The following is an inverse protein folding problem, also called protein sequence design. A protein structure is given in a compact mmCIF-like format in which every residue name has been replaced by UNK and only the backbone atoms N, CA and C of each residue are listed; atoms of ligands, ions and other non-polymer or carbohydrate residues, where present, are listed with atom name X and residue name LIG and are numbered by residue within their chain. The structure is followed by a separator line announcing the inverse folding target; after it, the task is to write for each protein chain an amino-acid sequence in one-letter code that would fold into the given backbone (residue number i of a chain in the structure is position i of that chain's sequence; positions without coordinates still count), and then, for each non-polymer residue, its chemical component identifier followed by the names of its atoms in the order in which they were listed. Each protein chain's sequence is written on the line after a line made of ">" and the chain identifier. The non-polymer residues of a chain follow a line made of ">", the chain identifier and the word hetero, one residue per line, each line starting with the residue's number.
data_IF_465493531740
#
_entry.id   IF_465493531740
#
_cell.length_a   1.000
_cell.length_b   1.000
_cell.length_c   1.000
_cell.angle_alpha   90.00
_cell.angle_beta   90.00
_cell.angle_gamma   90.00
#
_symmetry.space_group_name_H-M   'P 1'
#
loop_
_entity.id
_entity.type
_entity.pdbx_description
1 polymer ?
#
# COMPACT_ATOMS: atom_id res chain seq x y z
N UNK A 1 16.57 9.85 16.97
CA UNK A 1 16.14 8.59 17.73
C UNK A 1 14.76 8.30 17.09
N UNK A 2 13.52 9.01 16.69
CA UNK A 2 12.46 8.94 16.24
C UNK A 2 12.39 7.80 14.92
N UNK A 3 13.05 8.02 13.79
CA UNK A 3 13.11 8.21 12.66
C UNK A 3 14.07 6.37 12.60
N UNK A 4 14.89 6.24 14.03
CA UNK A 4 15.51 4.75 14.11
C UNK A 4 14.45 3.69 14.37
N UNK A 5 13.40 4.16 15.10
CA UNK A 5 12.63 3.13 15.92
C UNK A 5 11.75 2.95 14.87
N UNK A 6 10.97 4.21 14.41
CA UNK A 6 9.95 3.55 12.97
C UNK A 6 10.51 2.87 11.93
N UNK A 7 11.68 2.93 11.23
CA UNK A 7 13.05 2.37 11.02
C UNK A 7 12.98 0.66 11.42
N UNK A 8 13.34 0.57 12.34
CA UNK A 8 12.85 -1.00 13.52
C UNK A 8 11.35 -1.63 13.26
N UNK A 9 10.82 -0.52 12.98
CA UNK A 9 9.28 -1.14 13.32
C UNK A 9 8.83 -2.12 11.75
N UNK A 10 9.40 -0.97 10.90
CA UNK A 10 9.43 -1.50 9.35
C UNK A 10 10.32 -2.22 9.02
N UNK A 11 11.74 -2.43 9.14
CA UNK A 11 12.32 -4.02 9.34
C UNK A 11 11.02 -4.82 9.94
N UNK A 12 10.16 -5.00 11.62
CA UNK A 12 10.35 -5.53 11.57
C UNK A 12 8.59 -6.51 11.08
N UNK A 13 8.21 -5.35 10.09
CA UNK A 13 7.31 -5.73 9.28
C UNK A 13 6.79 -6.57 8.52
N UNK A 14 8.28 -5.58 8.10
CA UNK A 14 8.91 -6.55 6.54
C UNK A 14 9.24 -8.25 7.02
N UNK A 15 9.88 -8.28 7.98
CA UNK A 15 10.41 -9.85 8.61
C UNK A 15 9.34 -10.63 8.60
N UNK A 16 7.92 -9.81 9.12
CA UNK A 16 6.47 -10.71 9.05
C UNK A 16 5.66 -10.77 7.95
N UNK A 17 5.91 -10.16 6.98
CA UNK A 17 6.02 -10.01 5.32
C UNK A 17 6.71 -11.59 4.86
N UNK A 18 7.53 -11.40 4.75
CA UNK A 18 8.86 -12.44 4.61
C UNK A 18 8.04 -13.97 5.76
N UNK A 19 7.63 -14.38 6.84
CA UNK A 19 7.27 -15.37 7.51
C UNK A 19 5.45 -15.49 6.97
N UNK A 20 4.68 -14.60 6.46
CA UNK A 20 3.72 -14.73 5.75
C UNK A 20 4.01 -15.58 4.37
N UNK A 21 4.92 -15.44 3.32
CA UNK A 21 5.12 -16.08 2.34
C UNK A 21 5.69 -17.39 2.44
N UNK A 22 6.38 -17.82 3.63
CA UNK A 22 6.72 -18.90 4.17
C UNK A 22 5.93 -19.83 4.42
N UNK A 23 4.39 -19.33 5.42
CA UNK A 23 3.46 -20.25 5.45
C UNK A 23 2.71 -20.21 3.96
N UNK A 24 2.51 -18.87 3.29
CA UNK A 24 1.83 -19.30 1.90
C UNK A 24 2.17 -20.35 1.16
N UNK A 25 3.36 -20.26 1.23
CA UNK A 25 4.42 -21.30 0.36
C UNK A 25 4.11 -22.77 0.71
N UNK A 26 3.73 -22.62 2.14
CA UNK A 26 3.88 -24.28 2.23
C UNK A 26 2.06 -24.87 2.07
N UNK A 27 1.46 -23.80 1.89
CA UNK A 27 -0.02 -24.20 1.59
C UNK A 27 -0.74 -24.08 0.28
N UNK A 28 0.36 -23.21 -1.04
CA UNK A 28 -0.01 -22.99 -1.70
C UNK A 28 1.12 -23.26 -2.73
N UNK A 29 0.96 -24.34 -3.91
CA UNK A 29 1.75 -25.24 -4.19
C UNK A 29 2.48 -24.02 -5.79
N UNK A 30 3.10 -23.45 -5.76
CA UNK A 30 3.85 -22.26 -6.66
C UNK A 30 4.03 -23.02 -7.98
N UNK A 31 4.92 -24.28 -7.71
CA UNK A 31 5.27 -24.87 -8.88
C UNK A 31 4.35 -25.22 -9.67
N UNK A 32 2.98 -25.60 -9.44
CA UNK A 32 1.86 -25.53 -10.23
C UNK A 32 1.40 -24.78 -11.25
N UNK A 33 1.66 -23.73 -10.45
CA UNK A 33 1.14 -22.14 -11.21
C UNK A 33 2.42 -21.63 -12.00
N UNK A 34 3.27 -22.38 -12.21
CA UNK A 34 4.57 -21.30 -12.98
C UNK A 34 4.53 -22.31 -14.31
N UNK A 35 4.16 -23.58 -14.31
CA UNK A 35 4.80 -24.44 -15.18
C UNK A 35 3.03 -24.99 -15.41
N UNK A 36 2.75 -25.24 -16.50
CA UNK A 36 1.46 -26.15 -16.78
C UNK A 36 1.77 -28.11 -16.78
N UNK A 37 0.69 -28.64 -17.00
CA UNK A 37 0.42 -29.96 -17.09
C UNK A 37 1.73 -30.73 -18.11
N UNK A 38 2.17 -30.12 -19.12
CA UNK A 38 3.18 -29.98 -19.71
C UNK A 38 4.67 -29.65 -19.70
N UNK A 39 4.84 -29.56 -18.50
CA UNK A 39 6.26 -28.85 -18.21
C UNK A 39 7.02 -27.31 -19.05
N UNK A 40 6.03 -26.43 -19.40
CA UNK A 40 5.98 -25.47 -20.44
C UNK A 40 5.65 -24.24 -19.44
N UNK A 41 6.10 -23.35 -19.51
CA UNK A 41 6.12 -22.07 -18.76
C UNK A 41 4.41 -21.50 -19.18
N UNK A 42 3.78 -21.39 -18.18
CA UNK A 42 2.14 -21.12 -18.41
C UNK A 42 2.22 -19.45 -19.52
N UNK A 43 3.27 -18.30 -19.09
CA UNK A 43 3.37 -17.43 -20.29
C UNK A 43 3.86 -17.88 -21.21
N UNK A 44 4.27 -18.91 -21.72
CA UNK A 44 5.04 -18.82 -23.31
C UNK A 44 3.61 -19.77 -23.58
N UNK A 45 2.73 -20.99 -22.85
CA UNK A 45 1.92 -21.67 -22.98
C UNK A 45 0.47 -20.72 -23.37
N UNK A 46 0.57 -19.24 -22.84
CA UNK A 46 -0.76 -18.72 -22.96
C UNK A 46 -0.70 -17.20 -24.29
N UNK A 47 0.91 -17.78 -24.89
CA UNK A 47 0.87 -16.48 -25.95
C UNK A 47 0.65 -17.83 -26.75
N UNK A 48 1.14 -18.90 -27.08
CA UNK A 48 0.71 -19.73 -27.87
C UNK A 48 -0.11 -20.23 -27.90
N UNK A 49 -1.06 -20.54 -27.12
CA UNK A 49 -2.77 -21.01 -27.14
C UNK A 49 -3.53 -19.58 -27.66
N UNK A 50 -2.84 -18.64 -27.72
CA UNK A 50 -3.64 -17.04 -28.25
C UNK A 50 -3.49 -17.12 -29.57
N UNK A 51 -1.71 -17.28 -30.26
CA UNK A 51 -2.04 -17.41 -31.57
C UNK A 51 -2.44 -18.65 -32.39
N UNK A 52 -2.22 -19.64 -31.32
CA UNK A 52 -3.11 -21.17 -32.27
C UNK A 52 -4.59 -20.71 -32.47
N UNK A 53 -5.63 -20.33 -31.84
CA UNK A 53 -6.95 -19.70 -31.44
C UNK A 53 -7.47 -18.76 -32.75
N UNK A 54 -6.09 -18.06 -32.65
CA UNK A 54 -6.21 -17.02 -33.76
C UNK A 54 -5.89 -17.07 -35.45
N UNK A 55 -5.21 -18.61 -35.20
CA UNK A 55 -4.86 -18.72 -36.42
C UNK A 55 -6.05 -19.81 -36.74
N UNK A 56 -6.52 -20.69 -36.26
CA UNK A 56 -7.96 -21.18 -36.38
C UNK A 56 -8.73 -20.39 -36.51
N UNK A 57 -9.00 -19.06 -36.37
CA UNK A 57 -10.10 -18.08 -36.33
C UNK A 57 -10.29 -17.60 -38.12
N UNK A 58 -8.89 -16.85 -37.84
CA UNK A 58 -8.64 -16.80 -39.57
C UNK A 58 -8.72 -17.30 -40.44
N UNK A 59 -8.38 -19.08 -40.37
CA UNK A 59 -8.22 -19.76 -41.18
C UNK A 59 -9.62 -20.26 -41.41
N UNK A 60 -10.47 -20.10 -40.65
CA UNK A 60 -12.00 -20.93 -40.61
C UNK A 60 -12.60 -19.81 -41.48
N UNK A 61 -12.75 -18.48 -41.15
CA UNK A 61 -12.88 -17.07 -41.62
C UNK A 61 -12.41 -17.05 -43.23
N UNK A 62 -11.22 -17.57 -43.42
CA UNK A 62 -10.59 -17.50 -44.90
C UNK A 62 -11.82 -18.85 -46.00
N UNK A 63 -11.32 -19.66 -44.98
CA UNK A 63 -11.90 -21.38 -45.45
C UNK A 63 -13.66 -20.97 -45.76
N UNK A 64 -14.38 -20.40 -44.46
CA UNK A 64 -15.62 -20.14 -44.49
C UNK A 64 -16.38 -19.52 -45.88
N UNK A 65 -15.70 -18.32 -45.86
CA UNK A 65 -15.64 -16.92 -47.31
C UNK A 65 -15.77 -17.72 -48.42
N UNK A 66 -14.58 -18.63 -48.67
CA UNK A 66 -14.20 -19.49 -50.01
C UNK A 66 -15.71 -19.99 -50.21
N UNK A 67 -15.92 -20.63 -49.20
CA UNK A 67 -17.04 -21.85 -49.32
C UNK A 67 -18.49 -21.54 -49.72
N UNK A 68 -18.86 -19.93 -49.23
CA UNK A 68 -19.77 -19.29 -48.86
C UNK A 68 -20.05 -18.64 -50.60
N UNK A 69 -18.49 -18.06 -51.09
CA UNK A 69 -18.40 -17.87 -52.26
C UNK A 69 -18.56 -19.10 -53.33
N UNK A 70 -18.09 -20.49 -53.13
CA UNK A 70 -18.38 -21.46 -54.17
C UNK A 70 -19.96 -21.50 -54.27
N UNK A 71 -20.93 -21.54 -53.13
CA UNK A 71 -22.36 -22.05 -52.97
C UNK A 71 -22.77 -20.36 -53.48
N UNK A 72 -22.55 -19.71 -53.45
CA UNK A 72 -23.15 -18.36 -53.91
C UNK A 72 -23.08 -18.55 -55.68
N UNK A 73 -22.06 -19.00 -55.92
CA UNK A 73 -21.77 -19.43 -57.63
C UNK A 73 -22.39 -19.93 -58.13
N UNK A 74 -22.33 -21.34 -57.29
CA UNK A 74 -23.14 -22.64 -57.83
C UNK A 74 -24.42 -22.05 -57.73
N UNK A 75 -24.83 -21.37 -56.68
CA UNK A 75 -26.29 -20.89 -56.84
C UNK A 75 -26.77 -20.33 -58.50
N UNK A 76 -25.82 -19.21 -58.23
CA UNK A 76 -25.99 -18.46 -59.60
C UNK A 76 -25.87 -18.99 -60.85
N UNK A 77 -25.24 -19.63 -61.05
CA UNK A 77 -25.03 -20.66 -62.63
C UNK A 77 -26.12 -22.20 -62.53
N UNK A 78 -27.03 -21.90 -60.86
CA UNK A 78 -27.66 -23.28 -61.34
C UNK A 78 -27.05 -25.00 -61.55
N UNK A 79 -25.89 -24.64 -60.79
CA UNK A 79 -25.30 -25.95 -61.64
C UNK A 79 -23.92 -26.17 -60.08
N UNK A 80 -24.01 -27.04 -59.90
CA UNK A 80 -23.21 -28.00 -58.78
C UNK A 80 -21.63 -27.98 -59.13
N UNK A 81 -20.96 -26.86 -58.99
CA UNK A 81 -19.22 -27.05 -59.41
C UNK A 81 -18.51 -28.09 -58.41
N UNK A 82 -18.19 -29.34 -58.79
CA UNK A 82 -17.72 -30.33 -57.26
C UNK A 82 -16.69 -30.04 -57.63
N UNK A 83 -15.82 -29.45 -59.02
CA UNK A 83 -14.51 -29.29 -59.21
C UNK A 83 -13.87 -27.82 -58.57
N UNK A 84 -14.98 -26.75 -58.52
CA UNK A 84 -14.61 -25.99 -57.49
C UNK A 84 -14.13 -26.62 -56.21
N UNK A 85 -15.27 -26.97 -55.75
CA UNK A 85 -14.90 -27.76 -54.20
C UNK A 85 -13.58 -28.66 -54.25
N UNK A 86 -13.13 -29.22 -54.93
CA UNK A 86 -11.84 -30.16 -54.84
C UNK A 86 -10.49 -28.78 -55.38
N UNK A 87 -10.64 -27.65 -56.14
CA UNK A 87 -9.79 -26.47 -56.09
C UNK A 87 -10.02 -25.92 -55.00
N UNK A 88 -10.73 -25.59 -54.09
CA UNK A 88 -10.88 -25.19 -53.08
C UNK A 88 -10.15 -25.89 -52.13
N UNK A 89 -10.64 -27.26 -51.65
CA UNK A 89 -9.86 -27.80 -51.05
C UNK A 89 -8.01 -27.96 -51.16
N UNK A 90 -8.07 -28.43 -52.73
CA UNK A 90 -6.15 -28.37 -53.01
C UNK A 90 -6.00 -27.10 -52.94
N UNK A 91 -6.36 -25.93 -52.41
CA UNK A 91 -5.81 -24.87 -52.42
C UNK A 91 -5.70 -24.12 -51.05
N UNK A 92 -6.65 -24.46 -49.93
CA UNK A 92 -6.60 -24.54 -48.68
C UNK A 92 -5.83 -25.32 -48.34
N UNK A 93 -6.06 -26.70 -48.49
CA UNK A 93 -4.85 -27.87 -47.90
C UNK A 93 -3.42 -27.83 -47.97
N UNK A 94 -2.56 -27.55 -49.71
CA UNK A 94 -2.10 -27.43 -50.68
C UNK A 94 -1.26 -25.60 -49.90
N UNK A 95 -1.47 -24.79 -50.39
CA UNK A 95 -0.71 -23.61 -50.67
C UNK A 95 -1.43 -22.66 -49.17
N UNK A 96 -2.41 -22.64 -48.80
CA UNK A 96 -2.79 -21.76 -48.02
C UNK A 96 -2.55 -22.03 -46.34
N UNK A 97 -2.52 -23.44 -46.18
CA UNK A 97 -2.04 -23.94 -45.03
C UNK A 97 -0.54 -24.10 -44.46
N UNK A 98 0.50 -23.64 -45.51
CA UNK A 98 2.15 -23.30 -45.68
C UNK A 98 2.37 -21.85 -44.70
N UNK A 99 0.75 -21.37 -44.41
CA UNK A 99 1.15 -20.17 -44.22
C UNK A 99 0.67 -19.99 -42.56
N UNK A 100 -0.05 -20.88 -42.40
CA UNK A 100 -0.04 -21.14 -40.81
C UNK A 100 0.13 -22.65 -39.88
N UNK A 101 0.96 -22.28 -38.70
CA UNK A 101 0.92 -23.44 -38.19
C UNK A 101 0.52 -24.19 -37.32
N UNK A 102 -0.13 -25.14 -37.80
CA UNK A 102 -0.99 -26.11 -36.76
C UNK A 102 -0.08 -26.72 -36.45
N UNK A 103 -0.69 -27.23 -34.78
CA UNK A 103 -0.09 -28.09 -33.22
C UNK A 103 0.46 -29.23 -33.87
N UNK A 104 -0.74 -29.76 -34.91
CA UNK A 104 -0.31 -31.03 -35.45
C UNK A 104 0.67 -31.47 -36.69
N UNK A 105 1.38 -30.15 -37.17
CA UNK A 105 1.82 -30.31 -38.14
C UNK A 105 0.87 -30.37 -39.61
N UNK A 106 -0.42 -31.08 -39.53
CA UNK A 106 -1.39 -31.62 -40.28
C UNK A 106 -2.55 -30.09 -40.66
N UNK A 107 -2.98 -29.86 -41.82
CA UNK A 107 -4.36 -29.15 -41.90
C UNK A 107 -5.71 -30.01 -41.82
N UNK A 108 -6.20 -29.25 -40.63
CA UNK A 108 -7.20 -29.62 -39.82
C UNK A 108 -8.39 -29.84 -40.98
N UNK A 109 -9.31 -30.27 -41.11
CA UNK A 109 -10.56 -30.64 -41.65
C UNK A 109 -11.43 -29.36 -41.28
N UNK A 110 -12.45 -28.95 -41.83
CA UNK A 110 -12.99 -27.93 -41.72
C UNK A 110 -14.13 -28.61 -40.68
N UNK A 111 -14.50 -29.83 -40.49
CA UNK A 111 -15.44 -29.75 -39.17
C UNK A 111 -14.79 -30.16 -37.73
N UNK A 112 -13.57 -30.36 -38.20
CA UNK A 112 -12.53 -30.40 -37.19
C UNK A 112 -11.99 -29.02 -36.65
N UNK A 113 -12.57 -27.96 -37.29
CA UNK A 113 -11.66 -27.25 -36.04
C UNK A 113 -12.39 -26.22 -35.33
N UNK A 114 -13.85 -26.07 -35.22
CA UNK A 114 -14.72 -26.44 -33.84
C UNK A 114 -14.16 -26.74 -32.57
N UNK A 115 -13.63 -28.04 -32.53
CA UNK A 115 -13.22 -29.03 -31.96
C UNK A 115 -11.92 -28.28 -31.07
N UNK A 116 -10.92 -28.38 -32.20
CA UNK A 116 -9.73 -27.80 -31.96
C UNK A 116 -10.20 -26.23 -31.44
N UNK A 117 -10.83 -25.31 -31.53
CA UNK A 117 -10.96 -24.10 -30.90
C UNK A 117 -11.72 -24.07 -30.07
N UNK A 118 -12.21 -25.23 -29.61
CA UNK A 118 -12.37 -25.12 -27.86
C UNK A 118 -11.55 -25.84 -27.70
N UNK A 119 -10.70 -27.25 -27.43
CA UNK A 119 -9.37 -27.11 -26.61
C UNK A 119 -8.92 -26.09 -26.67
N UNK A 120 -8.07 -25.65 -27.90
CA UNK A 120 -7.53 -24.27 -27.68
C UNK A 120 -8.12 -23.33 -26.59
N UNK A 121 -8.82 -23.21 -26.52
CA UNK A 121 -10.25 -21.71 -25.93
C UNK A 121 -9.99 -22.89 -24.00
N UNK A 122 -9.96 -23.97 -24.02
CA UNK A 122 -10.25 -24.40 -22.45
C UNK A 122 -8.64 -24.19 -22.19
N UNK A 123 -7.12 -24.58 -22.83
CA UNK A 123 -5.86 -24.33 -22.78
C UNK A 123 -6.17 -22.77 -22.11
N UNK A 124 -6.42 -22.03 -22.98
CA UNK A 124 -6.66 -20.76 -23.13
C UNK A 124 -6.93 -19.79 -21.63
N UNK A 125 -8.07 -20.72 -21.48
CA UNK A 125 -8.96 -20.11 -20.20
C UNK A 125 -8.07 -20.64 -18.57
N UNK A 126 -7.37 -22.16 -18.81
CA UNK A 126 -6.39 -22.61 -17.47
C UNK A 126 -5.38 -21.88 -17.46
N UNK A 127 -4.74 -21.00 -18.59
CA UNK A 127 -3.73 -20.09 -18.95
C UNK A 127 -3.68 -19.16 -18.22
N UNK A 128 -5.71 -18.83 -18.21
CA UNK A 128 -5.90 -17.17 -17.75
C UNK A 128 -5.73 -17.42 -16.08
N UNK A 129 -6.50 -18.46 -15.32
CA UNK A 129 -6.59 -18.90 -14.17
C UNK A 129 -4.83 -18.94 -13.86
N UNK A 130 -4.26 -19.49 -13.79
CA UNK A 130 -2.71 -20.04 -13.87
C UNK A 130 -2.02 -18.34 -13.72
N UNK A 131 -2.61 -17.58 -14.60
CA UNK A 131 -1.64 -15.94 -15.12
C UNK A 131 -2.15 -15.58 -13.46
N UNK A 132 -3.23 -15.32 -13.24
CA UNK A 132 -3.92 -14.33 -12.39
C UNK A 132 -3.10 -14.40 -11.28
N UNK A 133 -2.89 -15.95 -10.64
CA UNK A 133 -2.11 -15.99 -9.62
C UNK A 133 -0.86 -15.81 -9.72
N UNK A 134 0.15 -15.51 -10.70
CA UNK A 134 1.60 -14.92 -11.21
C UNK A 134 0.92 -13.58 -10.75
N UNK A 135 0.36 -12.83 -11.25
CA UNK A 135 0.17 -11.42 -11.31
C UNK A 135 0.21 -10.93 -9.51
N UNK A 136 -1.47 -11.99 -9.35
CA UNK A 136 -1.25 -11.58 -7.43
C UNK A 136 -0.18 -11.64 -6.80
N UNK A 137 0.75 -12.73 -7.22
CA UNK A 137 2.00 -12.76 -5.89
C UNK A 137 2.47 -11.55 -6.68
N UNK A 138 3.24 -11.46 -7.78
CA UNK A 138 3.86 -9.59 -8.82
C UNK A 138 2.85 -8.87 -7.83
N UNK A 139 2.17 -8.58 -7.57
CA UNK A 139 0.86 -7.28 -7.09
C UNK A 139 1.89 -7.08 -5.50
N UNK A 140 1.69 -8.91 -4.53
CA UNK A 140 1.83 -8.78 -3.88
C UNK A 140 3.16 -7.93 -3.05
N UNK A 141 4.51 -8.97 -3.85
CA UNK A 141 5.55 -8.04 -3.63
C UNK A 141 6.01 -6.72 -3.75
N UNK A 142 5.29 -5.89 -4.76
CA UNK A 142 5.72 -4.81 -5.34
C UNK A 142 5.01 -3.74 -4.04
N UNK A 143 3.60 -4.12 -3.54
CA UNK A 143 3.14 -3.41 -2.94
C UNK A 143 3.43 -3.72 -1.43
N UNK A 144 4.22 -4.49 -0.74
CA UNK A 144 5.13 -4.70 0.29
C UNK A 144 6.27 -4.10 0.07
N UNK A 145 7.06 -4.06 -1.22
CA UNK A 145 8.31 -2.54 -1.33
C UNK A 145 8.04 -1.64 -0.93
N UNK A 146 6.88 -1.66 -1.83
CA UNK A 146 5.80 0.31 -1.93
C UNK A 146 5.77 0.44 -0.23
N UNK A 147 5.25 -0.52 0.41
CA UNK A 147 4.25 0.02 1.98
C UNK A 147 5.71 0.45 2.63
N UNK A 148 7.21 -0.52 2.34
CA UNK A 148 8.19 -0.62 3.40
C UNK A 148 8.17 0.73 3.12
N UNK A 149 8.69 1.37 2.04
CA UNK A 149 9.16 2.96 0.83
C UNK A 149 7.97 4.05 2.03
N UNK A 150 6.83 4.05 2.03
CA UNK A 150 5.66 4.57 1.73
C UNK A 150 4.64 4.21 2.97
N UNK A 151 4.97 4.37 3.87
CA UNK A 151 4.06 4.19 5.00
C UNK A 151 2.89 4.77 5.08
N UNK A 152 2.03 3.94 4.08
CA UNK A 152 0.68 4.37 3.86
C UNK A 152 0.07 2.01 4.16
N UNK A 153 -1.24 2.41 5.14
CA UNK A 153 -1.66 0.94 5.00
C UNK A 153 -2.33 0.47 4.21
N UNK A 154 -3.03 1.69 3.13
CA UNK A 154 -3.27 0.71 1.87
C UNK A 154 -2.46 0.10 1.25
N UNK A 155 -1.16 0.04 0.92
CA UNK A 155 -0.20 -0.35 0.54
C UNK A 155 -0.49 -2.21 1.29
N UNK A 156 0.06 -2.00 2.58
CA UNK A 156 -0.41 -3.19 3.45
C UNK A 156 -1.41 -4.19 3.51
N UNK A 157 -2.68 -3.85 3.00
CA UNK A 157 -3.92 -4.29 2.52
C UNK A 157 -4.03 -4.74 1.57
N UNK A 158 -3.50 -4.07 0.50
CA UNK A 158 -3.26 -5.04 -0.87
C UNK A 158 -2.58 -5.89 -1.49
N UNK A 159 -1.43 -5.90 0.08
CA UNK A 159 -0.93 -7.11 -0.08
C UNK A 159 -1.19 -8.09 0.40
N UNK A 160 -2.07 -7.80 1.60
CA UNK A 160 -2.50 -9.25 2.01
C UNK A 160 -3.80 -9.70 2.20
N UNK A 161 -4.38 -8.48 1.02
CA UNK A 161 -6.00 -8.83 0.11
C UNK A 161 -5.50 -9.75 -0.91
N UNK A 162 -4.06 -9.88 -1.77
CA UNK A 162 -3.53 -10.54 -3.05
C UNK A 162 -3.53 -11.89 -2.40
N UNK A 163 -2.79 -12.09 -1.20
CA UNK A 163 -2.52 -13.08 -0.99
C UNK A 163 -3.95 -13.96 -0.50
N UNK A 164 -4.51 -13.38 0.52
CA UNK A 164 -5.96 -14.32 0.45
C UNK A 164 -6.83 -14.15 -0.66
N UNK A 165 -6.50 -13.66 -1.29
CA UNK A 165 -7.22 -13.85 -3.32
C UNK A 165 -7.07 -14.77 -3.89
N UNK A 166 -5.37 -14.72 -3.62
CA UNK A 166 -5.03 -16.42 -4.07
C UNK A 166 -5.31 -17.63 -3.24
N UNK A 167 -5.70 -17.64 -2.64
CA UNK A 167 -6.42 -18.86 -1.12
C UNK A 167 -8.16 -19.04 -2.33
N UNK A 168 -8.27 -18.04 -2.23
CA UNK A 168 -10.37 -17.67 -2.31
C UNK A 168 -10.38 -18.26 -3.50
N UNK A 169 -9.92 -17.64 -4.26
CA UNK A 169 -10.37 -18.29 -5.79
C UNK A 169 -10.61 -19.36 -6.45
N UNK A 170 -9.07 -20.24 -5.63
CA UNK A 170 -9.24 -21.49 -6.23
C UNK A 170 -10.63 -22.46 -5.47
N UNK A 171 -10.86 -22.16 -3.84
CA UNK A 171 -11.68 -22.49 -3.17
C UNK A 171 -13.04 -21.99 -4.09
N UNK A 172 -13.59 -21.00 -4.75
CA UNK A 172 -14.36 -20.40 -5.09
C UNK A 172 -14.93 -21.60 -6.54
N UNK A 173 -13.78 -21.56 -7.25
CA UNK A 173 -13.41 -22.48 -8.54
C UNK A 173 -14.30 -23.49 -7.77
N UNK A 174 -13.52 -24.38 -7.12
CA UNK A 174 -13.88 -25.55 -6.68
C UNK A 174 -15.10 -25.61 -6.03
N UNK A 175 -15.28 -25.01 -5.05
CA UNK A 175 -16.99 -25.04 -4.42
C UNK A 175 -17.74 -25.16 -5.30
N UNK A 176 -17.72 -24.08 -6.85
CA UNK A 176 -18.89 -24.09 -7.68
C UNK A 176 -18.66 -25.73 -8.60
N UNK A 177 -17.71 -26.07 -8.47
CA UNK A 177 -17.25 -27.24 -9.47
C UNK A 177 -18.05 -28.58 -8.27
N UNK A 178 -18.27 -28.40 -7.43
CA UNK A 178 -18.76 -29.44 -6.15
C UNK A 178 -20.34 -29.01 -6.07
N UNK A 179 -20.39 -28.22 -6.30
CA UNK A 179 -21.91 -27.97 -6.56
C UNK A 179 -22.67 -28.30 -8.07
N UNK A 180 -21.73 -27.63 -9.28
CA UNK A 180 -22.21 -28.38 -9.78
C UNK A 180 -22.64 -30.12 -10.27
N UNK A 181 -21.67 -30.83 -9.43
CA UNK A 181 -21.77 -31.84 -9.45
C UNK A 181 -22.88 -32.51 -8.63
N UNK A 182 -23.09 -32.01 -7.72
CA UNK A 182 -24.50 -32.30 -6.70
C UNK A 182 -25.61 -32.39 -7.72
N UNK A 183 -25.76 -31.52 -8.83
CA UNK A 183 -27.00 -31.57 -9.88
C UNK A 183 -26.60 -32.25 -11.18
N UNK A 184 -25.51 -33.20 -10.76
CA UNK A 184 -25.06 -34.17 -12.13
C UNK A 184 -24.74 -33.55 -13.18
N UNK A 185 -24.21 -31.87 -13.20
CA UNK A 185 -24.10 -31.38 -14.35
C UNK A 185 -22.12 -31.08 -14.38
N UNK A 186 -21.47 -32.07 -15.09
CA UNK A 186 -20.13 -32.40 -15.43
C UNK A 186 -19.48 -31.14 -16.61
N UNK A 187 -18.72 -30.19 -16.10
CA UNK A 187 -18.11 -29.68 -17.15
C UNK A 187 -16.57 -29.71 -17.25
N UNK A 188 -16.34 -30.54 -18.56
CA UNK A 188 -15.23 -30.77 -18.49
C UNK A 188 -13.76 -30.04 -18.28
N UNK A 189 -13.85 -28.82 -18.27
CA UNK A 189 -13.07 -27.71 -18.07
C UNK A 189 -12.62 -27.85 -16.79
N UNK A 190 -13.64 -27.94 -15.62
CA UNK A 190 -13.36 -27.69 -13.94
C UNK A 190 -12.81 -28.74 -13.80
N UNK A 191 -12.70 -30.08 -14.59
CA UNK A 191 -12.39 -31.51 -14.02
C UNK A 191 -10.70 -31.38 -14.25
N UNK A 192 -10.11 -31.23 -15.14
CA UNK A 192 -8.37 -30.78 -15.24
C UNK A 192 -8.05 -29.53 -14.82
N UNK A 193 -8.77 -28.52 -14.29
CA UNK A 193 -8.32 -27.31 -13.72
C UNK A 193 -6.99 -27.95 -12.72
N UNK A 194 -5.95 -27.29 -12.42
CA UNK A 194 -5.03 -27.24 -11.40
C UNK A 194 -5.72 -27.14 -9.81
N UNK A 195 -5.70 -27.61 -8.80
CA UNK A 195 -6.03 -27.30 -7.55
C UNK A 195 -4.29 -27.10 -6.82
N UNK A 196 -3.88 -25.43 -7.17
CA UNK A 196 -2.70 -25.12 -6.37
C UNK A 196 -2.86 -24.99 -4.62
N UNK A 197 -3.76 -25.42 -3.87
CA UNK A 197 -3.81 -25.71 -2.31
C UNK A 197 -3.63 -26.92 -1.84
N UNK A 198 -2.50 -26.80 -0.85
CA UNK A 198 -2.46 -27.82 -0.14
C UNK A 198 -3.80 -28.58 0.29
N UNK A 199 -4.29 -30.01 0.38
CA UNK A 199 -5.32 -30.79 1.42
C UNK A 199 -5.19 -30.01 2.84
N UNK A 200 -3.71 -29.86 3.52
CA UNK A 200 -4.06 -28.96 4.69
C UNK A 200 -5.00 -28.18 5.21
N UNK A 201 -5.73 -27.09 4.16
CA UNK A 201 -6.62 -26.38 4.20
C UNK A 201 -7.98 -27.06 4.48
N UNK A 202 -8.38 -27.99 4.71
CA UNK A 202 -9.74 -28.66 4.78
C UNK A 202 -9.89 -29.43 5.80
N UNK A 203 -8.25 -30.05 6.43
CA UNK A 203 -8.57 -30.99 7.43
C UNK A 203 -7.75 -30.17 8.57
N UNK A 204 -8.02 -29.12 9.17
CA UNK A 204 -7.99 -28.48 10.41
C UNK A 204 -8.23 -29.76 11.56
N UNK A 205 -7.33 -29.67 12.18
CA UNK A 205 -7.45 -29.72 13.61
C UNK A 205 -8.19 -29.40 14.60
N UNK A 206 -9.17 -29.59 15.21
CA UNK A 206 -10.16 -28.93 15.69
C UNK A 206 -10.47 -29.35 16.79
N UNK A 207 -9.82 -30.38 17.15
CA UNK A 207 -9.67 -31.03 18.64
C UNK A 207 -8.45 -30.77 19.61
N UNK A 208 -7.56 -30.45 19.16
CA UNK A 208 -6.51 -30.01 19.51
C UNK A 208 -5.88 -28.84 19.23
N UNK A 209 -6.24 -28.01 20.61
CA UNK A 209 -5.38 -26.44 20.40
C UNK A 209 -4.24 -26.29 20.51
N UNK A 210 -2.89 -27.05 20.53
CA UNK A 210 -2.14 -26.43 20.44
C UNK A 210 -1.55 -27.10 18.78
N UNK A 211 -2.51 -28.21 17.86
CA UNK A 211 -2.02 -28.52 16.67
C UNK A 211 -3.12 -27.41 15.92
N UNK A 212 -3.98 -27.20 16.33
CA UNK A 212 -5.19 -25.97 15.58
C UNK A 212 -4.28 -24.73 15.46
N UNK A 213 -3.67 -23.87 16.51
CA UNK A 213 -2.47 -22.85 16.49
C UNK A 213 -1.15 -23.30 15.67
N UNK A 214 -0.89 -24.82 15.76
CA UNK A 214 -0.31 -24.80 14.76
C UNK A 214 -0.24 -24.86 13.01
N UNK A 215 -1.62 -25.49 12.98
CA UNK A 215 -1.86 -25.38 11.04
C UNK A 215 -1.90 -24.25 10.87
N UNK A 216 -1.60 -24.26 9.14
CA UNK A 216 -0.51 -23.40 8.50
C UNK A 216 -1.90 -22.51 8.05
N UNK A 217 -2.98 -22.65 7.72
CA UNK A 217 -3.91 -21.50 7.40
C UNK A 217 -4.54 -20.83 9.04
N UNK A 218 -4.20 -21.17 9.70
CA UNK A 218 -4.37 -20.35 11.37
C UNK A 218 -3.58 -19.36 11.48
N UNK A 219 -2.39 -20.03 11.32
CA UNK A 219 -0.83 -18.85 11.70
C UNK A 219 -0.89 -18.24 10.31
N UNK A 220 -0.90 -18.35 9.44
CA UNK A 220 -1.18 -17.22 8.29
C UNK A 220 -2.16 -16.27 8.14
N UNK A 221 -3.58 -16.73 8.81
CA UNK A 221 -4.57 -15.80 9.11
C UNK A 221 -4.11 -14.66 10.33
N UNK A 222 -3.40 -15.38 11.39
CA UNK A 222 -2.62 -14.67 12.60
C UNK A 222 -1.52 -13.84 12.24
N UNK A 223 -0.37 -14.37 11.73
CA UNK A 223 -0.29 -13.58 10.96
C UNK A 223 -0.06 -12.62 9.78
N UNK A 224 -0.87 -12.50 8.84
CA UNK A 224 -1.71 -11.77 8.33
C UNK A 224 -2.38 -10.29 8.96
N UNK A 225 -2.91 -10.71 10.37
CA UNK A 225 -3.65 -9.75 11.25
C UNK A 225 -2.73 -8.97 11.87
N UNK A 226 -1.65 -9.86 12.27
CA UNK A 226 -0.27 -9.06 13.39
C UNK A 226 0.18 -8.29 11.86
N UNK A 227 0.27 -8.43 11.17
CA UNK A 227 0.83 -7.96 9.64
C UNK A 227 0.47 -6.43 9.84
N UNK A 228 -0.64 -6.56 9.07
CA UNK A 228 -1.86 -4.99 9.43
C UNK A 228 -1.71 -4.60 10.58
N UNK A 229 -1.76 -5.14 11.33
CA UNK A 229 -2.11 -4.20 12.88
C UNK A 229 -0.65 -4.03 12.72
N UNK A 230 0.48 -3.95 13.25
CA UNK A 230 1.42 -3.39 13.02
C UNK A 230 1.92 -2.15 12.05
N UNK A 231 1.42 -2.85 10.67
CA UNK A 231 1.17 -1.80 9.36
C UNK A 231 0.29 -0.40 9.96
N UNK A 232 -0.97 -0.39 10.20
CA UNK A 232 -1.19 0.34 11.19
C UNK A 232 -1.37 1.23 12.43
N UNK A 233 -0.12 1.04 13.19
CA UNK A 233 0.65 0.91 14.04
C UNK A 233 1.51 2.23 13.98
N UNK A 234 2.25 1.53 12.67
CA UNK A 234 3.34 2.48 12.56
C UNK A 234 3.42 3.08 11.73
N UNK A 235 2.06 3.41 11.11
CA UNK A 235 0.90 4.90 10.46
C UNK A 235 0.85 5.42 11.39
N UNK A 236 0.07 5.28 12.28
CA UNK A 236 -0.32 6.23 13.10
C UNK A 236 0.46 6.93 13.97
N UNK A 237 1.84 6.10 14.33
CA UNK A 237 3.02 6.74 15.38
C UNK A 237 3.80 7.60 14.24
N UNK A 238 3.60 7.25 12.86
CA UNK A 238 4.38 8.25 11.92
C UNK A 238 3.52 9.63 11.70
N UNK A 239 2.21 9.26 11.13
CA UNK A 239 1.45 10.81 11.58
C UNK A 239 1.43 11.41 12.56
N UNK A 240 1.13 11.29 13.73
CA UNK A 240 1.15 11.79 14.82
C UNK A 240 2.47 12.31 15.13
N UNK A 241 3.65 11.36 15.07
CA UNK A 241 5.18 12.47 15.19
C UNK A 241 5.84 13.45 14.38
N UNK A 242 4.85 13.16 12.73
CA UNK A 242 5.61 13.76 11.99
C UNK A 242 5.56 14.99 11.80
N UNK A 243 4.43 15.87 12.36
CA UNK A 243 4.37 17.26 12.28
C UNK A 243 5.02 17.76 13.75
N UNK A 244 5.21 17.02 15.18
CA UNK A 244 6.12 17.61 15.83
C UNK A 244 7.65 17.75 15.52
N UNK A 245 7.82 16.60 14.83
CA UNK A 245 9.39 16.59 14.12
C UNK A 245 9.77 17.56 12.91
N UNK A 246 8.69 18.07 12.27
CA UNK A 246 9.34 18.88 11.54
C UNK A 246 9.40 20.34 11.98
N UNK A 247 7.84 20.95 12.73
CA UNK A 247 8.24 21.79 13.86
C UNK A 247 9.68 21.80 15.16
N UNK A 248 10.19 20.82 14.64
CA UNK A 248 10.98 20.81 16.16
C UNK A 248 12.48 20.93 14.98
N UNK A 249 12.78 20.45 13.92
CA UNK A 249 13.73 20.82 13.06
C UNK A 249 13.34 22.05 12.01
N UNK A 250 12.28 22.67 11.86
CA UNK A 250 12.21 24.49 11.54
C UNK A 250 12.25 25.51 12.83
N UNK A 251 12.28 25.07 14.24
CA UNK A 251 12.62 25.86 14.79
C UNK A 251 14.22 25.83 15.35
N UNK A 252 14.77 24.42 15.41
CA UNK A 252 16.18 24.27 15.36
C UNK A 252 16.90 25.19 14.14
N UNK A 253 16.49 24.79 13.04
CA UNK A 253 17.25 25.98 11.94
C UNK A 253 17.10 27.16 12.45
N UNK A 254 15.67 27.47 12.74
CA UNK A 254 15.95 29.08 12.90
C UNK A 254 16.47 29.22 13.99
N UNK A 255 17.06 28.79 15.26
CA UNK A 255 17.97 28.84 16.10
C UNK A 255 19.19 28.81 16.08
N UNK A 256 20.02 27.82 14.33
CA UNK A 256 21.24 27.65 14.45
C UNK A 256 21.06 29.10 13.54
N UNK A 257 20.42 29.40 12.98
CA UNK A 257 20.88 30.85 11.97
C UNK A 257 20.85 31.78 12.61
N UNK A 258 19.88 31.80 13.56
CA UNK A 258 19.88 33.24 14.97
C UNK A 258 21.53 33.28 15.58
N UNK A 259 21.87 32.05 15.30
CA UNK A 259 23.01 32.15 16.47
C UNK A 259 24.25 32.54 15.46
N UNK A 260 24.35 31.90 14.21
CA UNK A 260 25.48 31.93 13.12
C UNK A 260 25.28 33.44 12.80
N UNK A 261 24.22 34.19 12.57
CA UNK A 261 23.95 35.39 12.47
C UNK A 261 24.05 36.43 13.49
N UNK A 262 24.03 36.26 14.70
CA UNK A 262 24.05 36.49 16.26
C UNK A 262 25.65 36.68 16.14
N UNK A 263 26.56 35.74 15.36
CA UNK A 263 27.99 35.75 16.06
C UNK A 263 28.67 36.77 14.71
N UNK A 264 28.31 36.44 13.60
CA UNK A 264 28.54 37.03 12.05
C UNK A 264 28.21 38.55 12.55
N UNK A 265 27.26 39.08 13.23
CA UNK A 265 26.79 40.40 13.74
C UNK A 265 28.03 41.14 14.57
N UNK A 266 27.89 40.04 15.80
CA UNK A 266 29.06 39.85 17.20
C UNK A 266 30.22 40.39 16.56
N UNK A 267 31.06 39.71 15.77
CA UNK A 267 32.45 39.36 15.32
C UNK A 267 32.69 41.05 14.51
N UNK A 268 31.59 41.13 13.26
CA UNK A 268 31.78 42.65 12.40
C UNK A 268 30.58 43.24 12.90
N UNK A 269 30.33 43.43 14.24
CA UNK A 269 29.41 44.92 14.22
C UNK A 269 30.83 46.52 14.70
N UNK A 270 31.78 46.22 14.90
CA UNK A 270 33.29 47.32 14.62
C UNK A 270 33.04 47.68 13.07
N UNK A 271 32.96 46.71 12.15
CA UNK A 271 33.46 46.82 10.45
C UNK A 271 31.92 47.33 10.27
N UNK A 272 30.65 46.84 11.11
CA UNK A 272 29.28 47.71 10.31
C UNK A 272 29.00 49.02 11.21
N UNK A 273 29.98 49.55 12.44
CA UNK A 273 29.90 50.50 12.51
C UNK A 273 30.64 51.55 12.04
N UNK A 274 31.53 50.85 11.61
CA UNK A 274 32.64 52.09 10.91
C UNK A 274 32.22 51.91 9.20
N UNK A 275 31.30 50.63 8.54
CA UNK A 275 31.20 51.63 7.18
C UNK A 275 29.93 51.74 7.11
N UNK A 276 29.01 52.19 8.29
CA UNK A 276 27.80 53.02 8.61
C UNK A 276 28.46 54.71 8.52
N UNK A 277 29.68 54.73 9.10
CA UNK A 277 30.12 55.70 9.97
C UNK A 277 30.97 56.26 8.43
N UNK A 278 31.51 55.52 7.94
CA UNK A 278 32.16 55.43 6.49
C UNK A 278 30.98 56.37 5.62
N UNK A 279 29.69 55.58 5.04
CA UNK A 279 28.69 56.09 4.59
C UNK A 279 28.63 57.13 4.53
N UNK A 280 28.59 57.42 6.30
CA UNK A 280 28.48 58.76 6.28
C UNK A 280 29.14 60.24 6.16
N UNK A 281 30.30 59.44 6.42
CA UNK A 281 31.42 60.39 5.82
C UNK A 281 30.96 60.56 4.13
N UNK A 282 31.11 59.43 3.12
CA UNK A 282 31.13 59.93 2.19
C UNK A 282 29.40 60.48 1.28
N UNK A 283 28.66 60.23 1.99
CA UNK A 283 27.56 61.61 2.08
C UNK A 283 27.56 62.71 2.83
N UNK A 284 29.00 63.38 2.94
CA UNK A 284 28.95 64.68 3.28
C UNK A 284 27.98 65.00 4.34
N UNK A 285 27.69 64.14 5.38
CA UNK A 285 26.43 64.40 6.54
C UNK A 285 26.95 65.44 7.22
N UNK A 286 28.43 65.49 7.80
CA UNK A 286 28.78 66.40 8.67
C UNK A 286 29.33 67.73 8.38
N UNK A 287 29.43 68.25 7.00
CA UNK A 287 29.63 69.64 6.62
C UNK A 287 29.02 70.35 6.13
N UNK A 288 28.09 70.54 6.33
CA UNK A 288 27.02 71.29 5.43
C UNK A 288 25.86 71.90 6.63
N UNK A 289 26.12 71.93 8.19
CA UNK A 289 25.51 72.44 9.31
C UNK A 289 25.63 73.80 9.27
N UNK A 290 26.58 74.41 8.60
CA UNK A 290 27.04 75.59 8.37
C UNK A 290 26.54 76.69 7.33
N UNK A 291 26.19 76.09 6.30
CA UNK A 291 24.92 76.71 4.99
C UNK A 291 24.15 77.04 5.31
N UNK A 292 23.74 78.44 5.79
CA UNK A 292 22.58 78.89 6.38
C UNK A 292 21.61 78.91 5.55
N UNK A 293 20.67 79.38 5.76
CA UNK A 293 19.14 79.43 5.27
C UNK A 293 18.79 80.12 4.20
N UNK A 294 20.22 81.53 4.13
CA UNK A 294 20.73 82.70 3.04
C UNK A 294 20.81 81.74 1.87
N UNK A 295 21.50 80.75 1.77
CA UNK A 295 21.95 80.36 0.40
C UNK A 295 20.30 79.17 -0.43
N UNK A 296 19.54 79.10 0.41
CA UNK A 296 18.38 78.67 -0.39
C UNK A 296 17.59 79.36 -1.45
N UNK A 297 17.93 80.76 -1.35
CA UNK A 297 16.74 81.35 -2.76
C UNK A 297 17.28 81.93 -4.02
N UNK A 298 18.60 81.09 -3.82
CA UNK A 298 19.69 81.64 -5.34
C UNK A 298 19.36 80.71 -6.49
N UNK A 299 18.52 79.65 -6.22
CA UNK A 299 18.63 78.87 -7.54
C UNK A 299 17.51 78.39 -7.71
N UNK A 300 16.43 78.65 -8.89
CA UNK A 300 15.27 78.16 -8.66
C UNK A 300 14.57 77.01 -9.87
N UNK A 301 15.64 76.38 -10.51
CA UNK A 301 15.87 74.84 -11.00
C UNK A 301 16.30 73.82 -10.04
N UNK A 302 16.95 74.03 -9.41
CA UNK A 302 17.26 72.71 -8.76
C UNK A 302 16.22 72.28 -7.11
N UNK A 303 15.41 73.11 -7.43
CA UNK A 303 14.83 72.59 -6.41
C UNK A 303 14.12 71.32 -5.92
N UNK A 304 13.88 70.53 -6.99
CA UNK A 304 12.84 69.72 -7.23
C UNK A 304 13.97 68.39 -7.32
N UNK A 305 15.33 68.63 -7.53
CA UNK A 305 16.22 67.58 -7.42
C UNK A 305 16.70 67.56 -6.01
N UNK A 306 16.87 68.78 -5.13
CA UNK A 306 17.16 68.75 -3.58
C UNK A 306 16.42 68.28 -2.92
N UNK A 307 15.31 68.34 -3.28
CA UNK A 307 14.01 67.93 -2.57
C UNK A 307 14.37 66.65 -2.74
N UNK A 308 14.10 65.77 -3.55
CA UNK A 308 14.35 64.42 -4.19
C UNK A 308 15.41 63.58 -3.58
N UNK A 309 16.45 64.17 -3.86
CA UNK A 309 18.03 63.82 -2.55
C UNK A 309 17.83 63.95 -1.64
N UNK A 310 17.03 64.93 -0.67
CA UNK A 310 16.68 64.84 0.95
C UNK A 310 15.51 63.53 1.23
N UNK A 311 14.61 63.35 0.12
CA UNK A 311 13.63 62.16 0.74
C UNK A 311 14.21 61.23 0.07
N UNK A 312 15.45 60.70 -0.59
CA UNK A 312 16.17 59.46 -0.95
C UNK A 312 17.24 59.06 0.37
N UNK A 313 17.79 60.71 0.81
CA UNK A 313 18.49 60.40 2.09
C UNK A 313 18.08 60.29 3.21
N UNK A 314 16.66 60.53 3.36
CA UNK A 314 15.91 60.74 4.49
C UNK A 314 15.71 58.86 4.65
N UNK A 315 15.19 58.27 3.40
CA UNK A 315 15.02 57.10 3.17
C UNK A 315 15.91 55.89 3.81
N UNK A 316 17.09 56.43 2.51
CA UNK A 316 18.60 55.61 3.71
C UNK A 316 18.94 55.91 4.88
N UNK A 317 18.85 56.66 5.46
CA UNK A 317 18.89 57.45 6.73
C UNK A 317 18.30 56.03 8.02
N UNK A 318 16.82 56.04 7.12
CA UNK A 318 15.44 55.46 8.00
C UNK A 318 15.88 53.50 7.72
N UNK A 319 16.63 53.32 6.66
CA UNK A 319 16.68 51.67 5.98
C UNK A 319 18.45 51.53 6.88
N UNK A 320 19.11 52.34 7.20
CA UNK A 320 20.70 52.07 7.80
C UNK A 320 19.99 52.15 9.47
N UNK A 321 19.41 52.97 9.86
CA UNK A 321 18.90 52.94 11.34
C UNK A 321 18.01 51.72 11.62
N UNK A 322 17.12 50.95 10.77
CA UNK A 322 16.60 49.85 10.85
C UNK A 322 17.55 48.62 10.96
N UNK A 323 18.97 48.78 10.04
CA UNK A 323 19.73 47.72 10.35
C UNK A 323 20.43 47.90 11.80
N UNK A 324 21.10 48.81 11.96
CA UNK A 324 21.88 48.54 13.18
C UNK A 324 20.98 48.28 14.31
N UNK A 325 19.81 49.19 13.96
CA UNK A 325 18.24 48.57 15.45
C UNK A 325 18.12 46.90 15.36
N UNK A 326 18.54 46.47 14.09
CA UNK A 326 18.33 44.71 13.70
C UNK A 326 19.32 43.95 14.35
N UNK A 327 20.91 44.57 13.85
CA UNK A 327 21.72 44.18 14.19
C UNK A 327 22.32 44.10 15.65
N UNK A 328 21.65 45.22 15.89
CA UNK A 328 21.87 45.41 18.05
C UNK A 328 20.88 44.44 18.79
N UNK A 329 19.36 44.60 17.92
CA UNK A 329 18.55 43.56 18.63
C UNK A 329 19.08 42.05 18.57
N UNK A 330 19.29 41.33 17.47
CA UNK A 330 19.97 40.33 16.62
C UNK A 330 21.53 39.74 17.62
N UNK A 331 21.86 40.49 18.16
CA UNK A 331 23.17 40.66 19.12
C UNK A 331 22.70 40.60 20.37
N UNK A 332 21.44 41.37 20.53
CA UNK A 332 21.10 41.17 22.18
C UNK A 332 21.05 39.52 22.36
N UNK A 333 19.99 38.98 21.07
CA UNK A 333 19.08 37.92 21.25
C UNK A 333 20.21 36.82 21.26
N UNK A 334 21.01 37.00 20.62
CA UNK A 334 22.08 35.96 20.72
C UNK A 334 22.97 35.60 21.98
N UNK A 335 23.68 36.65 22.98
CA UNK A 335 23.99 36.56 24.08
C UNK A 335 23.12 36.20 25.15
N UNK A 336 21.75 36.88 24.73
CA UNK A 336 20.59 35.75 25.73
C UNK A 336 20.35 34.34 25.93
N UNK A 337 20.12 33.68 24.39
CA UNK A 337 20.57 32.71 24.11
C UNK A 337 21.61 31.57 24.63
N UNK A 338 22.49 32.74 24.36
CA UNK A 338 24.03 32.00 24.93
C UNK A 338 23.70 31.53 26.34
N UNK A 339 23.60 32.49 27.20
CA UNK A 339 23.58 32.47 28.53
C UNK A 339 22.37 31.18 29.01
N UNK A 340 20.98 31.46 28.48
CA UNK A 340 20.03 30.63 28.77
C UNK A 340 20.18 29.37 28.13
N UNK A 341 21.12 28.95 26.82
CA UNK A 341 21.49 27.26 27.53
C UNK A 341 22.48 26.89 28.08
N UNK A 342 23.66 28.20 28.69
CA UNK A 342 24.50 27.81 29.64
C UNK A 342 24.17 27.59 30.87
N UNK A 343 23.22 28.23 31.11
CA UNK A 343 22.50 28.46 32.85
C UNK A 343 21.52 26.67 32.71
N UNK A 344 20.65 26.78 31.45
CA UNK A 344 19.83 25.58 31.60
C UNK A 344 20.15 24.88 30.18
N UNK A 345 20.90 23.45 30.43
CA UNK A 345 20.31 22.76 29.12
C UNK A 345 19.76 22.42 28.10
N UNK A 346 18.45 22.62 29.46
CA UNK A 346 16.93 21.80 28.54
C UNK A 346 16.75 22.85 28.04
N UNK A 347 16.85 24.23 28.22
CA UNK A 347 16.28 25.10 27.84
C UNK A 347 16.33 25.33 26.22
N UNK A 348 17.48 24.56 25.36
CA UNK A 348 17.42 24.36 24.03
C UNK A 348 16.41 23.17 23.22
N UNK A 349 16.37 22.25 24.53
CA UNK A 349 15.08 21.14 24.33
C UNK A 349 13.44 21.39 24.31
N UNK A 350 13.65 22.43 24.79
CA UNK A 350 12.01 23.13 25.15
C UNK A 350 12.01 24.14 24.26
N UNK A 351 13.14 25.05 23.84
CA UNK A 351 12.69 26.13 22.61
C UNK A 351 12.85 25.32 21.47
N UNK A 352 13.07 24.25 21.39
CA UNK A 352 13.43 23.45 20.10
C UNK A 352 12.16 22.77 20.11
N UNK A 353 10.94 22.93 20.66
CA UNK A 353 9.80 22.13 21.17
C UNK A 353 10.07 20.47 20.99
N UNK A 354 11.64 19.94 20.92
CA UNK A 354 11.83 18.76 20.97
C UNK A 354 11.44 17.88 22.59
N UNK A 355 10.98 18.56 23.88
CA UNK A 355 10.68 17.58 24.44
C UNK A 355 8.88 17.56 24.46
N UNK A 356 8.38 18.53 23.60
CA UNK A 356 6.88 18.36 22.73
C UNK A 356 6.64 17.52 22.00
N UNK A 357 7.63 16.59 21.85
CA UNK A 357 7.39 15.59 20.78
C UNK A 357 6.95 14.15 21.89
N UNK A 358 5.68 13.19 21.69
CA UNK A 358 5.56 12.50 22.75
C UNK A 358 6.67 11.74 22.51
N UNK A 359 7.10 11.15 24.04
CA UNK A 359 8.35 9.93 23.79
C UNK A 359 8.42 9.20 23.56
N UNK A 360 9.16 8.46 22.21
CA UNK A 360 8.71 7.40 21.12
C UNK A 360 8.64 6.02 21.99
N UNK A 361 9.44 5.96 23.35
CA UNK A 361 9.28 5.07 23.96
C UNK A 361 8.03 4.95 24.60
N UNK A 362 7.23 5.77 25.20
CA UNK A 362 6.26 5.35 25.70
C UNK A 362 4.89 5.28 24.59
N UNK A 363 5.01 5.80 23.91
CA UNK A 363 4.14 5.12 22.26
C UNK A 363 3.98 4.10 21.88
N UNK A 364 5.55 3.35 21.77
CA UNK A 364 5.97 1.82 21.97
C UNK A 364 5.38 1.77 22.48
N UNK A 365 5.22 1.44 23.44
CA UNK A 365 4.92 0.38 24.49
C UNK A 365 3.44 0.75 25.26
N UNK A 366 2.54 1.82 24.78
CA UNK A 366 1.90 1.96 24.36
C UNK A 366 0.78 0.99 23.86
N UNK A 367 1.61 1.55 22.32
CA UNK A 367 1.40 0.60 21.37
C UNK A 367 1.33 -1.07 20.92
N UNK A 368 2.12 -1.36 21.66
CA UNK A 368 2.93 -3.00 21.57
C UNK A 368 1.38 -3.40 22.90
N UNK A 369 1.56 -2.90 23.86
CA UNK A 369 0.13 -3.34 25.11
C UNK A 369 -0.98 -3.26 24.39
N UNK A 370 -1.61 -2.51 24.00
CA UNK A 370 -3.14 -2.42 23.18
C UNK A 370 -2.84 -3.45 21.90
N UNK A 371 -1.47 -3.70 21.08
CA UNK A 371 -1.18 -4.73 19.97
C UNK A 371 -1.47 -6.15 20.55
N UNK A 372 -0.78 -6.21 21.93
CA UNK A 372 -1.04 -7.53 22.51
C UNK A 372 -2.26 -7.97 22.57
N UNK A 373 -3.15 -6.87 23.20
CA UNK A 373 -4.55 -6.80 24.33
C UNK A 373 -5.38 -7.15 22.68
N UNK A 374 -5.00 -6.72 21.82
CA UNK A 374 -5.84 -6.81 20.62
C UNK A 374 -5.50 -8.52 19.82
N UNK A 375 -4.62 -8.60 19.22
CA UNK A 375 -4.28 -9.76 18.78
C UNK A 375 -4.79 -11.15 19.93
N UNK A 376 -4.31 -10.80 21.53
CA UNK A 376 -4.79 -11.62 22.55
C UNK A 376 -6.65 -12.30 22.46
N UNK A 377 -7.18 -10.79 22.51
CA UNK A 377 -8.62 -10.46 22.27
C UNK A 377 -9.87 -11.67 21.09
N UNK A 378 -8.84 -10.96 19.78
CA UNK A 378 -8.76 -11.59 18.51
C UNK A 378 -8.98 -13.30 18.59
N UNK A 379 -7.55 -13.33 19.13
CA UNK A 379 -7.19 -15.27 19.10
C UNK A 379 -8.30 -16.00 20.03
N UNK A 380 -8.60 -15.18 21.62
CA UNK A 380 -9.86 -15.85 22.31
C UNK A 380 -11.22 -15.84 21.57
N UNK A 381 -11.76 -14.83 20.54
CA UNK A 381 -12.90 -14.52 19.55
C UNK A 381 -12.76 -15.66 18.77
N UNK A 382 -11.48 -15.52 17.77
CA UNK A 382 -11.53 -16.67 16.70
C UNK A 382 -11.82 -18.18 17.61
N UNK A 383 -11.15 -18.84 18.78
CA UNK A 383 -11.43 -19.51 19.77
C UNK A 383 -12.77 -20.23 19.68
N UNK A 384 -13.50 -19.20 20.53
CA UNK A 384 -15.27 -19.48 20.82
C UNK A 384 -15.65 -19.56 19.90
N UNK A 385 -15.52 -19.07 18.60
CA UNK A 385 -16.46 -19.07 17.30
C UNK A 385 -16.06 -20.53 16.62
N UNK A 386 -14.72 -21.29 17.02
CA UNK A 386 -14.48 -22.13 16.01
C UNK A 386 -14.88 -23.79 16.79
N UNK A 387 -14.70 -23.70 18.42
CA UNK A 387 -14.95 -24.55 19.02
C UNK A 387 -16.45 -24.50 20.02
N UNK A 388 -17.41 -24.40 19.08
CA UNK A 388 -19.10 -24.19 19.92
C UNK A 388 -19.58 -25.26 20.74
N UNK A 389 -19.15 -26.50 20.49
CA UNK A 389 -19.35 -27.94 20.94
C UNK A 389 -18.42 -28.01 22.33
N UNK A 390 -17.26 -27.63 22.13
CA UNK A 390 -16.65 -27.79 23.55
C UNK A 390 -17.48 -26.70 24.55
N UNK A 391 -17.58 -25.05 24.45
CA UNK A 391 -18.29 -24.35 25.43
C UNK A 391 -20.09 -25.02 25.50
N UNK A 392 -20.38 -25.57 24.62
CA UNK A 392 -21.64 -26.24 25.09
C UNK A 392 -21.79 -27.57 25.87
N UNK A 393 -20.67 -28.32 25.43
CA UNK A 393 -20.65 -29.49 26.61
C UNK A 393 -19.48 -29.08 28.12
N UNK A 394 -18.69 -28.42 27.66
CA UNK A 394 -18.39 -28.07 29.29
C UNK A 394 -18.58 -26.87 30.25
N UNK A 395 -18.99 -26.09 29.29
CA UNK A 395 -19.37 -24.82 30.18
C UNK A 395 -21.08 -24.63 30.50
N UNK A 396 -21.79 -24.63 29.14
CA UNK A 396 -22.98 -24.57 29.90
C UNK A 396 -23.87 -26.69 29.79
N UNK A 397 -23.01 -27.39 29.83
CA UNK A 397 -23.15 -28.78 30.55
C UNK A 397 -24.72 -28.89 29.85
N UNK A 398 -24.59 -28.94 28.60
CA UNK A 398 -25.63 -29.39 27.91
C UNK A 398 -26.27 -31.13 27.62
N UNK A 399 -27.18 -31.46 27.24
CA UNK A 399 -27.68 -32.74 27.52
C UNK A 399 -26.65 -33.39 26.15
N UNK A 400 -26.18 -35.08 25.52
CA UNK A 400 -25.44 -35.16 24.71
C UNK A 400 -26.43 -35.23 23.57
N UNK A 401 -27.72 -35.35 23.78
CA UNK A 401 -28.98 -35.59 22.74
C UNK A 401 -28.90 -34.09 22.27
N UNK A 402 -28.61 -32.66 22.53
CA UNK A 402 -28.25 -31.43 22.04
C UNK A 402 -26.56 -31.23 21.24
N UNK A 403 -25.99 -31.81 22.37
CA UNK A 403 -24.78 -31.15 21.28
C UNK A 403 -24.25 -31.93 20.56
N UNK A 404 -24.88 -33.70 20.40
CA UNK A 404 -24.78 -34.40 19.22
C UNK A 404 -25.55 -33.90 18.09
N UNK A 405 -26.41 -33.06 18.07
CA UNK A 405 -27.10 -32.18 16.84
C UNK A 405 -26.65 -31.53 16.08
N UNK A 406 -26.98 -32.07 14.46
CA UNK A 406 -26.34 -30.86 13.20
C UNK A 406 -26.33 -29.75 13.38
N UNK A 407 -27.41 -29.44 14.24
CA UNK A 407 -27.64 -27.71 14.34
C UNK A 407 -26.30 -27.32 15.62
N UNK A 408 -25.22 -27.86 16.09
CA UNK A 408 -24.43 -27.45 16.74
C UNK A 408 -23.22 -26.83 15.89
N UNK A 409 -23.17 -26.74 14.41
CA UNK A 409 -21.87 -26.41 13.51
C UNK A 409 -22.98 -24.65 12.70
N UNK A 410 -24.27 -24.68 13.16
CA UNK A 410 -25.29 -24.25 12.58
C UNK A 410 -24.40 -22.42 13.07
N UNK A 411 -24.35 -21.24 12.02
CA UNK A 411 -24.43 -19.78 12.60
C UNK A 411 -24.78 -19.39 14.02
N UNK A 412 -26.27 -19.65 13.97
CA UNK A 412 -27.20 -19.43 14.97
C UNK A 412 -26.37 -19.57 16.72
N UNK A 413 -25.64 -20.49 16.75
CA UNK A 413 -25.60 -21.09 17.81
C UNK A 413 -24.00 -20.51 18.13
N UNK A 414 -23.25 -20.32 17.17
CA UNK A 414 -22.08 -19.21 17.23
C UNK A 414 -22.39 -17.70 17.88
N UNK A 415 -23.31 -17.23 17.04
CA UNK A 415 -24.49 -16.30 17.74
C UNK A 415 -24.58 -16.06 18.71
N UNK A 416 -25.08 -16.86 19.27
CA UNK A 416 -25.83 -17.00 21.11
C UNK A 416 -24.62 -17.16 21.92
N UNK A 417 -23.89 -17.76 21.51
CA UNK A 417 -22.27 -17.78 22.15
C UNK A 417 -21.11 -16.30 22.44
N UNK A 418 -21.43 -15.65 21.19
CA UNK A 418 -20.82 -14.83 21.06
C UNK A 418 -21.59 -13.59 21.74
N UNK A 419 -23.29 -13.80 21.80
CA UNK A 419 -23.64 -12.61 22.83
C UNK A 419 -23.39 -12.07 23.69
N UNK A 420 -23.17 -13.23 24.53
CA UNK A 420 -22.72 -12.77 26.28
C UNK A 420 -21.01 -11.78 26.26
N UNK A 421 -20.08 -12.18 25.14
CA UNK A 421 -18.93 -11.47 24.80
C UNK A 421 -19.73 -10.12 24.20
N UNK A 422 -20.15 -10.06 23.35
CA UNK A 422 -20.82 -8.69 22.78
C UNK A 422 -21.42 -7.91 23.94
N UNK A 423 -22.12 -8.30 25.05
CA UNK A 423 -22.93 -7.43 25.80
C UNK A 423 -22.09 -7.39 27.66
N UNK A 424 -20.47 -7.91 27.12
CA UNK A 424 -19.10 -7.62 28.01
C UNK A 424 -19.06 -5.86 27.84
N UNK A 425 -18.99 -5.57 26.29
CA UNK A 425 -18.30 -4.19 25.86
C UNK A 425 -19.33 -2.99 26.49
N UNK A 426 -20.70 -2.73 26.82
CA UNK A 426 -21.77 -1.69 27.53
C UNK A 426 -21.56 -1.82 28.82
N UNK A 427 -20.97 -3.26 29.61
CA UNK A 427 -20.83 -3.36 31.06
C UNK A 427 -19.67 -2.83 31.15
N UNK A 428 -18.17 -2.97 30.47
CA UNK A 428 -17.01 -2.37 30.73
C UNK A 428 -17.13 -1.07 30.44
N UNK A 429 -17.70 -0.53 28.99
CA UNK A 429 -18.07 0.95 29.41
C UNK A 429 -18.56 1.57 30.52
N UNK A 430 -19.62 0.82 30.97
CA UNK A 430 -20.21 1.58 32.44
C UNK A 430 -19.45 1.60 33.46
N UNK A 431 -18.51 0.46 33.38
CA UNK A 431 -17.38 0.52 34.81
C UNK A 431 -16.35 1.34 34.38
N UNK A 432 -16.11 1.85 33.66
CA UNK A 432 -15.38 3.00 33.19
C UNK A 432 -15.52 3.91 33.35
N UNK A 433 -16.94 4.14 32.95
CA UNK A 433 -17.87 5.78 33.30
C UNK A 433 -18.15 5.79 34.69
N UNK A 434 -18.55 4.86 35.30
CA UNK A 434 -18.88 4.91 36.72
C UNK A 434 -16.98 5.05 37.83
N UNK A 435 -16.32 4.18 37.44
CA UNK A 435 -14.79 4.72 37.86
C UNK A 435 -14.46 6.24 37.53
N UNK A 436 -14.53 6.52 36.24
CA UNK A 436 -14.01 7.82 35.65
C UNK A 436 -14.89 8.75 36.74
N UNK A 437 -16.10 8.89 36.96
CA UNK A 437 -17.24 9.43 37.55
C UNK A 437 -16.75 9.45 39.08
N UNK A 438 -16.21 8.25 39.64
CA UNK A 438 -15.94 8.05 41.33
C UNK A 438 -14.24 9.01 41.66
N UNK A 439 -13.33 8.81 40.26
CA UNK A 439 -12.46 9.65 40.70
C UNK A 439 -12.24 11.26 40.35
N UNK A 440 -13.37 11.59 39.82
CA UNK A 440 -13.92 12.81 39.72
C UNK A 440 -14.33 13.98 40.96
N UNK A 441 -14.88 13.23 41.78
CA UNK A 441 -15.49 13.28 43.03
C UNK A 441 -14.25 13.11 44.15
#
# INVERSE_FOLDING_TARGET
>A
MTRYYILILKIVNALIFVWILTIFFSIFHFDEVVTTSSGELVLTAFFTSLKNIFTYLIFTAAYGVAILSVLISSFIFLAAQPQMIMLLEHFFRGLLSLWFTFPNGTTPNFSQIPDLLGQEFAIFNENIYLIAFQILIIISIIYAIKAFLKTNPKNDLIVVGSIVLMLVIPLMVFGFKDMLDLFNISIQYLEDLPYPLDISLEEIPIDDIFQFFASPVILLAIASYIYLEMAFQINYTYTVTQPSLERSHRLEAQLTILQSESHYITANVDKIKEEAKKRREELKIEDKKTMGISGFFAKTGERFSYVKEMIEKKKLEEEEKKLITAASKTRRLGRYMHRLFQEDFEARDTLTAKSSAPKPQSLVVSTIINFVFRVGLLVIISFIIIHPKWFMEYIFQLPPAIVESVVMYSPEIIIILLIPLILTFPVISKVISFIKHRNLI
#
